data_IF_006689132733
#
_entry.id   IF_006689132733
#
_cell.length_a   1.000
_cell.length_b   1.000
_cell.length_c   1.000
_cell.angle_alpha   90.00
_cell.angle_beta   90.00
_cell.angle_gamma   90.00
#
_symmetry.space_group_name_H-M   'P 1'
#
loop_
_entity.id
_entity.type
_entity.pdbx_description
1 polymer ?
#
# COMPACT_ATOMS: atom_id res chain seq x y z
N UNK A 1 -57.25 3.43 0.67
CA UNK A 1 -56.86 3.14 -0.51
C UNK A 1 -55.44 3.31 -0.56
N UNK A 2 -54.46 2.61 -0.96
CA UNK A 2 -53.00 2.52 -0.29
C UNK A 2 -51.98 3.72 -0.93
N UNK A 3 -50.81 3.88 -0.04
CA UNK A 3 -49.71 4.28 -0.78
C UNK A 3 -49.10 3.42 -1.61
N UNK A 4 -48.52 4.43 -2.57
CA UNK A 4 -47.34 3.81 -3.82
C UNK A 4 -46.03 4.89 -3.32
N UNK A 5 -45.18 4.68 -2.52
CA UNK A 5 -43.89 5.30 -3.27
C UNK A 5 -43.35 4.30 -3.86
N UNK A 6 -42.75 4.39 -5.00
CA UNK A 6 -41.21 4.33 -5.73
C UNK A 6 -40.45 4.74 -5.58
N UNK A 7 -39.12 4.01 -5.28
CA UNK A 7 -37.78 3.99 -5.01
C UNK A 7 -36.95 4.21 -6.53
N UNK A 8 -36.17 4.91 -6.35
CA UNK A 8 -35.00 4.77 -7.28
C UNK A 8 -33.88 6.00 -7.35
N UNK A 9 -33.16 5.54 -6.18
CA UNK A 9 -32.14 5.56 -6.08
C UNK A 9 -31.15 5.30 -6.93
N UNK A 10 -30.58 6.26 -8.06
CA UNK A 10 -29.85 5.94 -9.10
C UNK A 10 -28.34 6.20 -8.52
N UNK A 11 -27.60 5.68 -7.71
CA UNK A 11 -26.49 5.40 -7.88
C UNK A 11 -26.12 4.96 -8.81
N UNK A 12 -25.94 5.83 -9.62
CA UNK A 12 -25.06 5.34 -10.92
C UNK A 12 -23.70 4.62 -10.94
N UNK A 13 -23.80 3.26 -10.20
CA UNK A 13 -22.48 2.29 -11.22
C UNK A 13 -22.03 2.77 -12.43
N UNK A 14 -21.03 3.62 -12.00
CA UNK A 14 -19.92 3.88 -13.29
C UNK A 14 -20.12 2.69 -14.14
N UNK A 15 -20.35 3.00 -15.81
CA UNK A 15 -20.40 2.44 -16.62
C UNK A 15 -18.88 1.37 -16.58
N UNK A 16 -19.65 0.16 -16.53
CA UNK A 16 -18.73 -0.93 -17.24
C UNK A 16 -17.37 -0.35 -18.18
N UNK A 17 -16.81 -0.06 -18.46
CA UNK A 17 -16.20 0.11 -19.58
C UNK A 17 -14.38 0.42 -19.32
N UNK A 18 -14.22 1.13 -17.92
CA UNK A 18 -13.00 2.00 -17.39
C UNK A 18 -12.29 1.09 -16.61
N UNK A 19 -10.95 0.02 -16.52
CA UNK A 19 -10.45 -0.62 -15.47
C UNK A 19 -9.62 0.48 -15.24
N UNK A 20 -9.89 0.67 -13.78
CA UNK A 20 -9.65 1.51 -12.66
C UNK A 20 -8.92 0.52 -11.81
N UNK A 21 -7.64 1.10 -11.51
CA UNK A 21 -7.07 0.79 -10.06
C UNK A 21 -6.91 1.74 -9.36
N UNK A 22 -7.83 1.97 -8.32
CA UNK A 22 -7.00 2.65 -7.66
C UNK A 22 -6.23 2.47 -6.44
N UNK A 23 -4.81 2.70 -6.27
CA UNK A 23 -4.25 2.74 -5.47
C UNK A 23 -3.87 3.79 -4.30
N UNK A 24 -3.86 3.25 -3.35
CA UNK A 24 -3.78 3.88 -1.55
C UNK A 24 -2.43 3.63 -0.97
N UNK A 25 -1.62 5.16 -0.61
CA UNK A 25 -0.55 4.58 -0.19
C UNK A 25 -0.36 5.46 1.33
N UNK A 26 0.04 4.54 2.38
CA UNK A 26 0.28 5.17 4.14
C UNK A 26 1.13 5.18 4.33
N UNK A 27 1.79 5.38 5.19
CA UNK A 27 2.62 5.71 6.24
C UNK A 27 1.96 4.65 7.75
N UNK A 28 0.89 5.41 7.86
CA UNK A 28 0.21 5.17 9.44
C UNK A 28 -0.79 4.16 8.87
N UNK A 29 -0.85 2.92 9.62
CA UNK A 29 -1.68 1.74 9.59
C UNK A 29 -3.05 2.16 10.33
N UNK A 30 -2.65 2.51 11.81
CA UNK A 30 -3.97 2.93 12.66
C UNK A 30 -4.86 4.28 12.22
N UNK A 31 -3.87 5.07 11.35
CA UNK A 31 -5.55 5.95 10.79
C UNK A 31 -5.97 5.42 9.77
N UNK A 32 -5.57 4.69 8.93
CA UNK A 32 -5.91 3.76 7.85
C UNK A 32 -7.25 3.15 8.16
N UNK A 33 -7.08 2.41 9.84
CA UNK A 33 -7.81 1.35 10.32
C UNK A 33 -8.42 1.85 11.27
N UNK A 34 -8.48 3.31 11.71
CA UNK A 34 -9.58 3.79 11.99
C UNK A 34 -10.79 4.42 11.48
N UNK A 35 -10.85 4.14 10.13
CA UNK A 35 -12.16 4.89 9.00
C UNK A 35 -12.90 3.08 8.44
N UNK A 36 -13.90 3.01 9.38
CA UNK A 36 -14.47 1.98 8.60
C UNK A 36 -14.46 1.73 7.07
N UNK A 37 -14.83 2.92 6.23
CA UNK A 37 -14.97 3.00 4.80
C UNK A 37 -13.17 2.72 4.69
N UNK A 38 -12.56 2.98 5.08
CA UNK A 38 -10.95 3.13 4.22
C UNK A 38 -10.49 1.22 4.83
N UNK A 39 -10.97 1.06 5.85
CA UNK A 39 -10.76 -0.36 6.25
C UNK A 39 -11.13 -0.96 5.46
N UNK A 40 -12.19 -1.00 4.91
CA UNK A 40 -12.78 -1.87 3.85
C UNK A 40 -12.34 -2.35 2.62
N UNK A 41 -12.17 -0.61 2.05
CA UNK A 41 -11.11 -0.98 0.39
C UNK A 41 -9.79 -1.66 1.08
N UNK A 42 -9.13 -1.33 2.11
CA UNK A 42 -7.79 -2.49 2.57
C UNK A 42 -8.67 -3.88 2.46
N UNK A 43 -9.70 -4.13 2.83
CA UNK A 43 -9.55 -5.56 3.07
C UNK A 43 -10.00 -6.02 1.82
N UNK A 44 -10.80 -5.56 0.79
CA UNK A 44 -11.29 -5.70 -0.34
C UNK A 44 -9.94 -5.59 -1.95
N UNK A 45 -8.89 -4.76 -1.28
CA UNK A 45 -7.88 -4.87 -1.77
C UNK A 45 -6.86 -6.57 -2.17
N UNK A 46 -7.09 -7.01 -3.46
CA UNK A 46 -6.37 -8.17 -3.53
C UNK A 46 -4.96 -8.17 -3.91
N UNK A 47 -4.43 -6.99 -3.86
CA UNK A 47 -3.00 -6.82 -4.33
C UNK A 47 -2.70 -5.73 -3.16
N UNK A 48 -1.68 -6.01 -2.32
CA UNK A 48 -1.10 -5.10 -1.15
C UNK A 48 0.47 -5.27 -1.49
N UNK A 49 1.23 -3.87 -1.29
CA UNK A 49 2.62 -3.97 -1.42
C UNK A 49 3.14 -3.27 0.09
N UNK A 50 3.59 -4.59 0.77
CA UNK A 50 3.73 -4.24 2.40
C UNK A 50 4.98 -4.16 2.70
N UNK A 51 5.81 -2.96 2.66
CA UNK A 51 7.35 -2.52 3.09
C UNK A 51 7.48 -2.80 4.79
N UNK A 52 8.44 -2.82 5.15
CA UNK A 52 9.11 -2.76 6.79
C UNK A 52 8.11 -1.62 7.70
N UNK A 53 7.55 -2.08 8.72
CA UNK A 53 6.56 -1.21 9.39
C UNK A 53 7.45 -1.55 10.98
N UNK A 54 6.98 -0.06 11.70
CA UNK A 54 7.17 -0.13 12.86
C UNK A 54 6.48 -1.67 13.93
N UNK A 55 7.08 -1.97 15.06
CA UNK A 55 6.43 -3.20 15.75
C UNK A 55 5.57 -3.19 16.01
N UNK A 56 4.75 -2.48 16.20
CA UNK A 56 3.10 -2.36 16.73
C UNK A 56 2.07 -2.52 15.46
N UNK A 57 2.62 -1.95 14.53
CA UNK A 57 1.72 -1.32 12.86
C UNK A 57 2.39 -2.75 12.33
N UNK A 58 3.01 -3.55 12.45
CA UNK A 58 3.32 -4.62 11.74
C UNK A 58 2.41 -5.71 12.76
N UNK A 59 2.30 -5.92 13.24
CA UNK A 59 1.88 -6.95 14.52
C UNK A 59 0.09 -6.45 13.96
N UNK A 60 -0.72 -5.18 13.91
CA UNK A 60 -1.75 -5.05 13.46
C UNK A 60 -1.88 -5.36 11.89
N UNK A 61 -1.15 -5.45 11.19
CA UNK A 61 -1.00 -5.73 9.81
C UNK A 61 -0.66 -7.23 9.91
N UNK A 62 -0.45 -8.00 10.40
CA UNK A 62 0.17 -9.31 10.58
C UNK A 62 -1.39 -9.83 10.94
N UNK A 63 -2.22 -9.31 11.82
CA UNK A 63 -3.64 -10.09 12.11
C UNK A 63 -4.67 -9.70 10.86
N UNK A 64 -4.77 -8.59 10.41
CA UNK A 64 -5.60 -8.11 9.30
C UNK A 64 -5.27 -8.98 8.11
N UNK A 65 -4.12 -9.54 7.81
CA UNK A 65 -3.81 -10.23 6.48
C UNK A 65 -3.56 -11.63 6.71
N UNK A 66 -3.47 -11.98 8.34
CA UNK A 66 -3.23 -13.10 8.44
C UNK A 66 -2.08 -13.79 8.20
N UNK A 67 -0.89 -12.82 8.08
CA UNK A 67 0.40 -12.90 7.78
C UNK A 67 0.34 -14.36 9.03
N UNK A 68 1.52 -15.72 8.60
CA UNK A 68 1.82 -16.51 9.33
C UNK A 68 3.53 -16.12 10.18
N UNK A 69 3.54 -16.08 11.25
CA UNK A 69 5.01 -15.65 11.99
C UNK A 69 6.01 -15.80 11.10
N UNK A 70 6.33 -17.19 10.20
CA UNK A 70 7.26 -17.27 9.48
C UNK A 70 7.54 -16.02 8.41
N UNK A 71 6.16 -15.85 7.74
CA UNK A 71 5.92 -14.47 6.83
C UNK A 71 6.21 -13.65 7.09
N UNK A 72 6.01 -13.33 8.82
CA UNK A 72 6.80 -12.04 9.54
C UNK A 72 8.04 -12.04 9.33
N UNK A 73 8.51 -13.08 9.30
CA UNK A 73 10.14 -12.89 9.62
C UNK A 73 10.92 -12.21 8.57
N UNK A 74 10.23 -12.46 7.07
CA UNK A 74 11.15 -11.97 6.57
C UNK A 74 11.30 -10.55 6.54
N UNK A 75 10.44 -9.65 7.10
CA UNK A 75 10.12 -8.11 7.19
C UNK A 75 10.20 -7.69 8.62
N UNK A 76 10.89 -8.59 9.12
CA UNK A 76 11.22 -8.13 10.54
C UNK A 76 12.83 -7.96 11.11
N UNK A 77 13.27 -6.77 10.85
CA UNK A 77 14.30 -5.91 11.03
C UNK A 77 14.93 -5.82 9.60
N UNK A 78 14.20 -6.10 8.52
CA UNK A 78 14.14 -5.98 6.67
C UNK A 78 14.86 -4.27 6.48
N UNK A 79 15.38 -4.40 5.36
CA UNK A 79 15.77 -3.24 4.81
C UNK A 79 15.07 -1.96 4.39
N UNK A 80 15.83 -1.19 4.02
CA UNK A 80 14.89 -0.17 2.59
C UNK A 80 14.39 -0.94 1.70
N UNK A 81 13.76 -0.65 0.70
CA UNK A 81 12.85 -1.87 0.05
C UNK A 81 12.67 -2.89 -0.07
N UNK A 82 12.62 -3.35 1.33
CA UNK A 82 12.25 -5.34 1.55
C UNK A 82 11.01 -5.19 2.09
N UNK A 83 10.04 -6.19 1.51
CA UNK A 83 8.70 -5.86 1.94
C UNK A 83 8.06 -7.58 1.78
N UNK A 84 7.03 -7.17 2.04
CA UNK A 84 5.74 -8.67 1.19
C UNK A 84 4.90 -7.73 0.40
N UNK A 85 5.08 -8.58 -0.75
CA UNK A 85 3.34 -8.35 -1.74
C UNK A 85 2.60 -9.69 -1.61
N UNK A 86 1.16 -9.15 -1.39
CA UNK A 86 -0.04 -9.78 -1.23
C UNK A 86 -0.76 -10.41 -2.28
N UNK A 87 -0.97 -11.19 -3.22
CA UNK A 87 -1.89 -11.12 -4.37
C UNK A 87 -3.08 -12.66 -4.15
N UNK A 88 -3.81 -12.11 -4.16
CA UNK A 88 -5.20 -13.11 -3.82
C UNK A 88 -4.55 -14.08 -1.91
N UNK A 89 -4.39 -15.07 -2.47
CA UNK A 89 -3.89 -15.69 -1.57
C UNK A 89 -2.70 -16.28 -1.28
N UNK A 90 -1.82 -15.47 -2.18
CA UNK A 90 -0.62 -15.82 -2.43
C UNK A 90 0.77 -14.45 -1.35
N UNK A 91 1.56 -14.85 -0.92
CA UNK A 91 2.50 -13.95 0.13
C UNK A 91 3.55 -14.17 -0.32
N UNK A 92 4.38 -13.35 -1.26
CA UNK A 92 5.83 -13.16 -1.58
C UNK A 92 6.69 -12.26 -1.22
N UNK A 93 7.30 -12.96 -0.31
CA UNK A 93 8.55 -11.72 0.14
C UNK A 93 9.31 -11.29 -0.62
N UNK A 94 9.87 -10.12 -0.63
CA UNK A 94 10.61 -9.24 -1.93
C UNK A 94 11.59 -8.83 -1.22
N UNK A 95 12.75 -8.40 -2.03
CA UNK A 95 13.79 -7.39 -2.14
C UNK A 95 14.42 -6.23 -3.01
N UNK A 96 13.73 -5.23 -3.12
CA UNK A 96 14.47 -3.96 -4.33
C UNK A 96 15.13 -3.11 -3.65
N UNK A 97 16.59 -3.45 -4.30
CA UNK A 97 17.58 -2.54 -4.51
C UNK A 97 17.33 -1.48 -5.42
N UNK A 98 17.27 -0.40 -5.59
CA UNK A 98 17.02 0.58 -6.37
C UNK A 98 18.51 1.05 -6.62
N UNK A 99 18.84 1.18 -8.00
CA UNK A 99 20.14 1.89 -8.44
C UNK A 99 20.41 3.11 -8.18
N UNK A 100 20.74 3.67 -6.89
CA UNK A 100 21.21 5.11 -6.88
C UNK A 100 22.23 5.59 -7.51
N UNK A 101 22.98 4.99 -8.38
CA UNK A 101 23.43 5.96 -9.55
C UNK A 101 22.45 6.23 -10.93
N UNK A 102 21.18 5.41 -10.93
CA UNK A 102 20.69 6.06 -11.81
C UNK A 102 20.05 7.78 -11.73
N UNK A 103 20.01 8.51 -12.83
CA UNK A 103 19.27 9.74 -12.97
C UNK A 103 18.04 9.67 -12.70
N UNK A 104 17.34 8.63 -12.79
CA UNK A 104 15.65 8.32 -12.45
C UNK A 104 15.87 8.53 -10.57
N UNK A 105 16.63 7.84 -10.23
CA UNK A 105 16.60 8.02 -8.26
C UNK A 105 16.82 9.47 -8.12
N UNK A 106 18.02 10.20 -8.78
CA UNK A 106 18.10 11.70 -8.28
C UNK A 106 16.95 12.48 -9.18
N UNK A 107 16.05 12.30 -9.15
CA UNK A 107 14.89 12.76 -9.66
C UNK A 107 13.83 12.45 -8.56
N UNK A 108 13.59 11.28 -8.20
CA UNK A 108 12.53 10.82 -7.48
C UNK A 108 12.95 10.89 -5.74
N UNK A 109 14.01 11.09 -5.40
CA UNK A 109 14.65 10.60 -4.09
C UNK A 109 14.41 11.84 -3.19
N UNK A 110 13.44 11.83 -2.19
CA UNK A 110 13.31 12.99 -1.03
C UNK A 110 14.26 12.49 -0.31
N UNK A 111 15.41 11.88 -0.08
CA UNK A 111 15.93 12.10 1.05
C UNK A 111 17.40 13.02 0.75
N UNK A 112 17.36 14.36 2.32
CA UNK A 112 17.68 15.22 1.86
C UNK A 112 19.33 15.05 1.81
N UNK A 113 20.21 14.22 2.32
CA UNK A 113 21.30 13.46 1.84
C UNK A 113 21.79 12.99 0.49
N UNK A 114 21.13 12.63 -0.11
CA UNK A 114 21.25 12.53 -1.53
C UNK A 114 21.00 13.14 -2.47
N UNK A 115 20.40 14.41 -2.27
CA UNK A 115 19.86 15.62 -2.92
C UNK A 115 21.25 16.53 -2.77
N UNK A 116 21.74 16.76 -2.05
CA UNK A 116 23.01 17.18 -2.02
C UNK A 116 24.27 16.23 -2.78
N UNK A 117 24.36 14.78 -2.43
CA UNK A 117 25.52 14.26 -3.21
C UNK A 117 25.05 14.24 -4.61
N UNK A 118 24.06 14.41 -5.44
CA UNK A 118 23.52 14.73 -6.90
C UNK A 118 23.15 15.90 -7.13
N UNK A 119 23.28 17.26 -6.07
CA UNK A 119 23.29 18.69 -6.78
C UNK A 119 24.68 18.58 -7.30
N UNK A 120 25.52 18.17 -7.03
CA UNK A 120 27.05 18.38 -7.57
C UNK A 120 27.62 17.32 -8.78
N UNK A 121 26.65 17.06 -9.40
CA UNK A 121 26.67 16.06 -10.21
C UNK A 121 26.54 16.57 -12.14
N UNK A 122 25.57 17.77 -11.73
CA UNK A 122 25.19 18.36 -13.12
C UNK A 122 25.83 20.03 -13.32
N UNK A 123 26.87 20.04 -12.96
CA UNK A 123 28.19 21.10 -14.06
C UNK A 123 28.95 20.45 -14.67
#
# INVERSE_FOLDING_TARGET
MKMSENSGGTDKKLSVNHKQIPTGITQNIKDLLASREIENIFENSDFIYMLNQAAGDRQILAKQLNISPHQLSYVTNSGEGEGLIFYGNVIIPFKDRFNHNLRLYSLMTTRPSDLEKHAGKGA
#
